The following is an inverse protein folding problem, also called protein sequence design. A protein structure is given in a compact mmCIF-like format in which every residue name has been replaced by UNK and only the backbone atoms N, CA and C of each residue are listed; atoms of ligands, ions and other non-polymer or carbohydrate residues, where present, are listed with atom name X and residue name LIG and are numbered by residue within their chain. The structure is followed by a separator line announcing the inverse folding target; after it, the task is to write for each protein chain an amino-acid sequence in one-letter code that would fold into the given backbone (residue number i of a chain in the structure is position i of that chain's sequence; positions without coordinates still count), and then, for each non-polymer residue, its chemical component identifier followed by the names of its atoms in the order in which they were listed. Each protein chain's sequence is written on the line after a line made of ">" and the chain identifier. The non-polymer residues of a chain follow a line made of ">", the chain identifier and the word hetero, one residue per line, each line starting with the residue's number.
data_IF_326926785321
#
_entry.id   IF_326926785321
#
_cell.length_a   1.000
_cell.length_b   1.000
_cell.length_c   1.000
_cell.angle_alpha   90.00
_cell.angle_beta   90.00
_cell.angle_gamma   90.00
#
_symmetry.space_group_name_H-M   'P 1'
#
loop_
_entity.id
_entity.type
_entity.pdbx_description
1 polymer ?
#
# COMPACT_ATOMS: atom_id res chain seq x y z
N UNK A 1 -9.15 49.89 34.47
CA UNK A 1 -8.90 48.39 34.69
C UNK A 1 -10.04 47.27 33.99
N UNK A 2 -10.97 47.73 33.08
CA UNK A 2 -10.95 46.54 32.09
C UNK A 2 -10.45 46.40 30.87
N UNK A 3 -9.48 47.25 30.29
CA UNK A 3 -9.09 47.03 29.48
C UNK A 3 -7.72 46.27 29.40
N UNK A 4 -7.05 45.95 30.51
CA UNK A 4 -5.96 45.09 30.67
C UNK A 4 -6.51 43.76 31.25
N UNK A 5 -7.97 43.38 31.16
CA UNK A 5 -8.37 41.87 31.26
C UNK A 5 -8.28 41.40 30.09
N UNK A 6 -8.82 42.19 29.08
CA UNK A 6 -9.48 42.22 27.52
C UNK A 6 -8.16 41.70 26.78
N UNK A 7 -6.62 42.14 27.21
CA UNK A 7 -6.02 42.00 26.16
C UNK A 7 -5.30 40.42 26.89
N UNK A 8 -4.82 40.27 28.27
CA UNK A 8 -4.55 39.06 28.81
C UNK A 8 -5.73 37.44 28.40
N UNK A 9 -7.31 37.89 28.06
CA UNK A 9 -7.90 36.64 27.41
C UNK A 9 -7.71 36.29 25.67
N UNK A 10 -7.36 37.65 25.34
CA UNK A 10 -6.55 37.79 24.10
C UNK A 10 -5.60 36.83 23.31
N UNK A 11 -4.69 37.34 24.36
CA UNK A 11 -3.03 35.97 24.51
C UNK A 11 -3.38 34.91 24.71
N UNK A 12 -4.24 35.01 25.50
CA UNK A 12 -4.69 32.85 26.39
C UNK A 12 -4.68 32.51 24.98
N UNK A 13 -6.17 32.48 24.67
CA UNK A 13 -6.79 31.83 23.43
C UNK A 13 -5.80 32.38 21.70
N UNK A 14 -5.02 33.10 21.77
CA UNK A 14 -4.36 32.61 20.85
C UNK A 14 -2.83 31.51 21.23
N UNK A 15 -2.58 31.50 21.99
CA UNK A 15 -1.28 30.82 23.03
C UNK A 15 -2.27 29.08 22.81
N UNK A 16 -3.44 29.12 23.66
CA UNK A 16 -4.08 27.59 23.22
C UNK A 16 -4.63 27.31 21.58
N UNK A 17 -4.55 28.52 20.83
CA UNK A 17 -4.86 28.31 18.95
C UNK A 17 -3.65 28.02 18.37
N UNK A 18 -2.14 28.63 18.90
CA UNK A 18 -1.12 28.07 18.63
C UNK A 18 -0.92 26.98 19.10
N UNK A 19 -0.83 26.09 20.21
CA UNK A 19 -1.01 25.36 20.75
C UNK A 19 -1.76 23.72 20.27
N UNK A 20 -2.50 24.16 19.79
CA UNK A 20 -3.48 23.20 18.80
C UNK A 20 -2.74 23.17 17.92
N UNK A 21 -2.58 24.27 17.16
CA UNK A 21 -2.04 24.45 15.37
C UNK A 21 -0.74 23.33 15.48
N UNK A 22 0.30 23.67 16.65
CA UNK A 22 1.36 22.77 16.89
C UNK A 22 1.38 21.86 17.02
N UNK A 23 0.18 21.29 17.80
CA UNK A 23 -0.06 19.78 18.05
C UNK A 23 -0.78 19.02 16.60
N UNK A 24 -1.92 19.74 15.92
CA UNK A 24 -1.60 19.35 14.36
C UNK A 24 -0.71 19.52 13.48
N UNK A 25 0.40 19.67 14.04
CA UNK A 25 1.42 19.76 13.08
C UNK A 25 2.45 18.30 13.16
N UNK A 26 1.97 17.79 14.37
CA UNK A 26 2.75 17.05 14.74
C UNK A 26 2.13 15.49 14.74
N UNK A 27 0.68 15.91 13.84
CA UNK A 27 0.32 14.56 12.94
C UNK A 27 1.66 14.23 11.96
N UNK A 28 2.31 13.24 12.38
CA UNK A 28 3.75 12.44 11.68
C UNK A 28 2.82 12.13 10.12
N UNK A 29 3.14 12.03 9.23
CA UNK A 29 2.31 11.89 7.85
C UNK A 29 2.69 10.39 8.17
N UNK A 30 2.84 9.82 8.79
CA UNK A 30 3.36 8.39 8.79
C UNK A 30 2.87 7.83 7.09
N UNK A 31 3.41 7.88 6.22
CA UNK A 31 2.89 7.76 4.89
C UNK A 31 3.12 6.31 5.02
N UNK A 32 1.87 5.39 5.84
CA UNK A 32 1.73 4.01 5.61
C UNK A 32 1.21 3.81 4.68
N UNK A 33 2.03 3.27 3.54
CA UNK A 33 1.95 2.98 2.41
C UNK A 33 0.91 1.84 2.30
N UNK A 34 -0.33 2.14 1.57
CA UNK A 34 -1.68 1.16 1.93
C UNK A 34 -0.69 -0.25 1.35
N UNK A 35 -1.73 -0.73 1.96
CA UNK A 35 -1.07 -2.68 1.79
C UNK A 35 -2.33 -3.59 1.35
N UNK A 36 -3.34 -2.51 0.98
CA UNK A 36 -4.32 -3.38 0.32
C UNK A 36 -4.52 -2.76 -1.20
N UNK A 37 -4.27 -4.14 -2.18
CA UNK A 37 -4.88 -3.39 -3.44
C UNK A 37 -5.92 -2.45 -4.21
N UNK A 38 -6.04 -1.43 -3.99
CA UNK A 38 -6.97 -0.78 -4.14
C UNK A 38 -7.66 -0.65 -5.90
N UNK A 39 -8.98 -0.39 -7.07
CA UNK A 39 -9.14 -0.70 -7.81
C UNK A 39 -8.06 1.03 -8.80
N UNK A 40 -7.83 2.30 -7.81
CA UNK A 40 -7.28 3.44 -8.34
C UNK A 40 -5.45 2.62 -9.10
N UNK A 41 -5.32 1.81 -7.87
CA UNK A 41 -4.16 0.94 -7.91
C UNK A 41 -3.89 0.13 -9.41
N UNK A 42 -4.95 -0.58 -9.52
CA UNK A 42 -4.89 -1.59 -10.90
C UNK A 42 -4.92 -0.39 -12.15
N UNK A 43 -5.80 0.80 -11.68
CA UNK A 43 -6.14 1.80 -12.37
C UNK A 43 -4.42 2.08 -13.34
N UNK A 44 -3.64 2.52 -12.30
CA UNK A 44 -2.46 3.28 -12.11
C UNK A 44 -1.77 2.46 -12.82
N UNK A 45 -1.73 1.14 -12.85
CA UNK A 45 -0.64 -0.13 -13.15
C UNK A 45 -1.26 -0.33 -14.63
N UNK A 46 -2.49 -0.42 -15.42
CA UNK A 46 -2.94 -0.53 -16.98
C UNK A 46 -2.57 0.88 -17.51
N UNK A 47 -2.41 1.97 -16.97
CA UNK A 47 -2.08 3.26 -17.50
C UNK A 47 -0.19 2.98 -17.71
N UNK A 48 -0.10 2.76 -16.93
CA UNK A 48 1.56 2.66 -16.97
C UNK A 48 2.32 1.63 -18.18
N UNK A 49 1.46 0.95 -18.24
CA UNK A 49 1.51 -0.38 -19.32
C UNK A 49 1.08 0.40 -20.27
N UNK A 50 -0.12 1.02 -21.08
CA UNK A 50 -0.14 1.66 -22.02
C UNK A 50 0.75 2.93 -22.01
N UNK A 51 1.43 3.67 -21.22
CA UNK A 51 2.56 4.71 -22.12
C UNK A 51 3.75 4.00 -21.84
N UNK A 52 4.12 2.96 -21.94
CA UNK A 52 5.41 2.43 -21.80
C UNK A 52 6.59 2.95 -22.49
N UNK A 53 5.83 3.21 -23.74
CA UNK A 53 6.65 3.98 -24.68
C UNK A 53 7.32 5.76 -24.20
N UNK A 54 6.45 6.00 -23.48
CA UNK A 54 6.24 7.57 -22.95
C UNK A 54 6.97 7.77 -21.89
N UNK A 55 6.95 7.04 -20.67
CA UNK A 55 7.57 7.04 -19.98
C UNK A 55 8.90 8.06 -19.47
N UNK A 56 9.59 8.74 -19.37
CA UNK A 56 10.76 9.68 -19.21
C UNK A 56 11.03 9.25 -18.25
N UNK A 57 12.43 8.62 -17.84
CA UNK A 57 13.07 8.48 -16.61
C UNK A 57 12.89 9.83 -15.63
N UNK A 58 12.87 9.41 -14.62
CA UNK A 58 12.97 10.47 -13.25
C UNK A 58 14.13 10.65 -13.34
N UNK A 59 14.33 11.98 -13.78
CA UNK A 59 15.83 12.61 -13.97
C UNK A 59 16.03 12.97 -12.41
N UNK A 60 16.83 12.77 -11.74
CA UNK A 60 17.53 12.86 -10.36
C UNK A 60 16.97 12.24 -9.23
N UNK A 61 16.14 11.38 -9.14
CA UNK A 61 15.51 11.05 -7.93
C UNK A 61 16.03 10.04 -7.22
N UNK A 62 16.34 9.76 -6.16
CA UNK A 62 16.97 8.47 -5.95
C UNK A 62 15.94 7.37 -5.55
N UNK A 63 15.10 6.91 -6.63
CA UNK A 63 13.85 6.05 -6.27
C UNK A 63 14.52 4.23 -6.44
N UNK A 64 14.13 3.56 -5.87
CA UNK A 64 14.09 2.27 -5.37
C UNK A 64 13.02 1.32 -5.49
N UNK A 65 12.65 0.56 -6.22
CA UNK A 65 11.57 -0.48 -6.48
C UNK A 65 12.32 -1.81 -5.64
N UNK A 66 11.58 -2.16 -4.57
CA UNK A 66 11.54 -3.98 -4.33
C UNK A 66 10.69 -4.95 -4.60
N UNK A 67 11.01 -5.91 -5.18
CA UNK A 67 10.40 -6.98 -5.76
C UNK A 67 10.36 -8.07 -5.21
N UNK A 68 9.19 -8.53 -5.13
CA UNK A 68 8.87 -10.22 -3.99
C UNK A 68 10.13 -10.75 -4.69
N UNK A 69 10.90 -11.31 -3.34
CA UNK A 69 11.57 -13.03 -3.71
C UNK A 69 11.11 -14.04 -4.06
N UNK A 70 11.90 -15.11 -5.11
CA UNK A 70 11.49 -16.38 -5.24
C UNK A 70 11.80 -16.95 -3.99
N UNK A 71 10.76 -17.69 -3.84
CA UNK A 71 11.08 -19.18 -2.79
C UNK A 71 11.37 -20.19 -3.47
N UNK A 72 13.28 -20.43 -3.83
CA UNK A 72 13.23 -21.66 -3.93
C UNK A 72 14.13 -22.87 -2.94
N UNK A 73 13.68 -22.71 -1.81
CA UNK A 73 13.87 -23.31 -0.97
C UNK A 73 12.98 -25.27 -1.23
N UNK A 74 12.11 -25.03 -1.88
CA UNK A 74 11.45 -26.64 -2.15
C UNK A 74 10.36 -26.46 -1.14
N UNK A 75 10.18 -25.51 -0.11
CA UNK A 75 9.31 -25.42 1.61
C UNK A 75 8.34 -25.21 0.79
N UNK A 76 6.75 -25.03 0.68
CA UNK A 76 5.73 -24.56 0.22
C UNK A 76 5.16 -23.24 1.44
N UNK A 77 5.87 -23.94 3.12
CA UNK A 77 5.39 -22.82 4.02
C UNK A 77 6.32 -21.75 3.87
N UNK A 78 7.42 -21.59 3.46
CA UNK A 78 8.02 -20.45 3.45
C UNK A 78 7.62 -19.24 2.43
N UNK A 79 6.78 -20.33 1.58
CA UNK A 79 5.90 -19.07 0.35
C UNK A 79 5.74 -17.66 0.71
N UNK A 80 5.54 -17.46 2.42
CA UNK A 80 4.93 -16.01 2.70
C UNK A 80 5.90 -15.36 2.51
N UNK A 81 7.43 -15.83 3.10
CA UNK A 81 8.70 -14.93 3.13
C UNK A 81 8.94 -14.25 1.85
N UNK A 82 8.25 -13.83 0.44
CA UNK A 82 8.52 -13.79 -0.73
C UNK A 82 8.05 -12.62 -0.81
N UNK A 83 6.78 -11.86 -0.24
CA UNK A 83 6.51 -10.85 -0.04
C UNK A 83 6.53 -10.07 0.99
N UNK A 84 6.68 -10.84 1.94
CA UNK A 84 7.76 -10.32 3.81
C UNK A 84 8.73 -10.13 3.65
N UNK A 85 9.68 -10.09 3.27
CA UNK A 85 11.10 -10.02 3.00
C UNK A 85 10.91 -8.45 2.05
N UNK A 86 10.09 -8.44 0.84
CA UNK A 86 10.20 -7.24 0.16
C UNK A 86 9.45 -6.33 1.31
N UNK A 87 8.16 -6.71 1.76
CA UNK A 87 7.43 -5.76 2.65
C UNK A 87 8.42 -5.18 3.60
N UNK A 88 9.14 -5.85 4.53
CA UNK A 88 10.42 -5.31 5.65
C UNK A 88 11.01 -4.04 4.83
N UNK A 89 11.77 -4.76 4.19
CA UNK A 89 12.57 -3.70 3.14
C UNK A 89 11.96 -2.75 3.07
N UNK A 90 10.73 -2.88 2.01
CA UNK A 90 9.86 -1.45 1.55
C UNK A 90 9.89 -0.51 3.37
N UNK A 91 9.60 -1.17 3.93
CA UNK A 91 9.33 -0.46 5.29
C UNK A 91 10.44 0.18 5.94
N UNK A 92 11.52 -0.36 5.70
CA UNK A 92 12.55 -0.04 6.28
C UNK A 92 13.51 1.10 5.65
N UNK A 93 13.51 0.74 4.18
CA UNK A 93 14.06 2.19 3.02
C UNK A 93 12.72 3.36 3.31
N UNK A 94 11.83 3.01 3.12
CA UNK A 94 10.73 4.11 3.29
C UNK A 94 11.18 5.36 4.45
N UNK A 95 12.02 4.95 5.59
CA UNK A 95 12.65 5.60 6.46
C UNK A 95 13.76 6.25 6.09
N UNK A 96 14.52 6.20 5.68
CA UNK A 96 15.74 6.91 5.01
C UNK A 96 14.94 8.18 4.11
N UNK A 97 15.46 8.97 4.57
CA UNK A 97 15.15 10.65 3.76
C UNK A 97 15.38 10.91 2.38
N UNK A 98 16.41 10.32 2.31
CA UNK A 98 17.18 10.64 0.57
C UNK A 98 16.88 9.47 -0.29
N UNK A 99 15.81 8.35 -0.01
CA UNK A 99 15.31 7.65 -0.43
C UNK A 99 14.17 7.77 -1.26
N UNK A 100 13.43 7.53 -1.94
CA UNK A 100 11.75 7.27 -2.86
C UNK A 100 11.38 6.08 -2.72
N UNK A 101 10.64 5.39 -1.66
CA UNK A 101 10.71 4.16 -1.96
C UNK A 101 9.47 3.66 -2.96
N UNK A 102 9.35 2.85 -3.56
CA UNK A 102 8.09 2.57 -4.67
C UNK A 102 7.20 1.74 -3.57
N UNK A 103 6.02 2.25 -4.06
CA UNK A 103 4.76 1.63 -2.82
C UNK A 103 4.60 -0.15 -3.34
N UNK A 104 4.45 -0.62 -2.10
CA UNK A 104 4.38 -1.79 -2.41
C UNK A 104 3.22 -2.20 -3.41
N UNK A 105 2.15 -1.89 -3.11
CA UNK A 105 0.89 -1.76 -3.65
C UNK A 105 0.50 -1.57 -4.99
N UNK A 106 1.56 -0.69 -5.57
CA UNK A 106 1.78 0.09 -7.11
C UNK A 106 2.37 -1.59 -7.87
N UNK A 107 3.48 -1.48 -7.39
CA UNK A 107 4.54 -2.68 -7.49
C UNK A 107 3.72 -3.92 -7.58
N UNK A 108 2.63 -4.50 -6.97
CA UNK A 108 1.74 -5.66 -7.36
C UNK A 108 1.13 -5.76 -7.99
N UNK A 109 0.45 -3.92 -7.97
CA UNK A 109 -0.88 -4.32 -8.88
C UNK A 109 -0.34 -3.70 -10.49
N UNK A 110 1.25 -3.83 -10.84
CA UNK A 110 1.84 -3.84 -11.78
C UNK A 110 2.34 -5.15 -12.04
N UNK A 111 2.75 -5.58 -11.48
CA UNK A 111 2.94 -7.28 -11.82
C UNK A 111 2.00 -8.17 -12.27
N UNK A 112 0.54 -7.86 -11.22
CA UNK A 112 -0.90 -8.53 -11.91
C UNK A 112 -1.22 -8.04 -13.27
N UNK A 113 -1.18 -6.99 -13.58
CA UNK A 113 -1.14 -6.89 -15.08
C UNK A 113 -0.38 -6.79 -15.70
N UNK A 114 0.86 -7.07 -15.91
CA UNK A 114 1.97 -7.64 -16.57
C UNK A 114 1.83 -9.16 -16.66
N UNK A 115 0.42 -9.81 -15.92
CA UNK A 115 0.46 -10.59 -16.51
C UNK A 115 1.22 -12.02 -15.85
N UNK A 116 1.99 -11.53 -14.58
CA UNK A 116 3.17 -12.15 -13.43
C UNK A 116 2.01 -12.61 -12.52
N UNK A 117 1.11 -12.29 -12.29
CA UNK A 117 0.23 -13.50 -11.45
C UNK A 117 0.31 -12.54 -10.33
N UNK A 118 -0.21 -13.33 -9.25
CA UNK A 118 -0.55 -12.75 -7.65
C UNK A 118 1.24 -13.34 -7.05
N UNK A 119 1.66 -14.05 -7.43
CA UNK A 119 3.08 -14.05 -6.87
C UNK A 119 4.21 -12.90 -7.27
N UNK A 120 3.84 -12.40 -8.20
CA UNK A 120 4.05 -10.57 -8.28
C UNK A 120 5.87 -11.30 -8.70
N UNK A 121 6.24 -12.67 -8.54
CA UNK A 121 7.86 -12.73 -9.29
C UNK A 121 7.83 -12.26 -10.68
N UNK A 122 9.21 -11.32 -10.84
CA UNK A 122 9.84 -10.91 -12.06
C UNK A 122 11.21 -11.63 -12.75
N UNK A 123 11.01 -12.39 -13.95
CA UNK A 123 12.23 -12.60 -14.55
C UNK A 123 13.59 -11.70 -14.66
N UNK A 124 14.12 -12.71 -14.68
CA UNK A 124 15.33 -11.55 -14.58
C UNK A 124 15.84 -10.65 -16.22
N UNK A 125 14.94 -11.23 -17.05
CA UNK A 125 14.84 -10.61 -18.50
C UNK A 125 14.05 -9.55 -18.03
N UNK A 126 12.94 -9.20 -17.63
CA UNK A 126 11.68 -8.36 -17.30
C UNK A 126 12.01 -7.31 -16.26
N UNK A 127 13.16 -7.41 -15.73
CA UNK A 127 13.53 -6.84 -14.68
C UNK A 127 13.38 -5.05 -14.91
N UNK A 128 14.73 -5.07 -15.57
CA UNK A 128 14.53 -3.52 -16.16
C UNK A 128 13.11 -2.59 -16.94
N UNK A 129 12.58 -3.46 -17.68
CA UNK A 129 10.68 -3.55 -17.85
C UNK A 129 10.46 -2.68 -16.47
N UNK A 130 10.27 -3.71 -16.02
CA UNK A 130 9.30 -3.29 -14.85
C UNK A 130 10.01 -2.25 -13.65
N UNK A 131 11.53 -2.38 -13.72
CA UNK A 131 12.03 -0.80 -13.01
C UNK A 131 11.58 0.46 -13.87
N UNK A 132 11.55 0.57 -14.86
CA UNK A 132 11.34 2.14 -15.82
C UNK A 132 9.71 2.11 -15.96
N UNK A 133 8.74 1.25 -15.53
CA UNK A 133 7.62 1.05 -15.47
C UNK A 133 6.95 1.69 -14.34
N UNK A 134 7.94 1.49 -13.20
CA UNK A 134 7.78 1.65 -11.44
C UNK A 134 8.04 3.11 -11.64
N UNK A 135 9.16 3.57 -12.60
CA UNK A 135 10.20 5.30 -12.63
C UNK A 135 11.11 4.94 -11.74
N UNK A 136 11.53 3.66 -11.49
CA UNK A 136 12.64 3.46 -10.23
C UNK A 136 14.03 3.78 -10.62
N UNK A 137 14.94 4.33 -9.92
CA UNK A 137 15.95 4.76 -11.04
C UNK A 137 16.94 2.63 -10.22
N UNK A 138 16.65 2.73 -9.21
CA UNK A 138 17.00 1.13 -8.76
C UNK A 138 16.01 -0.27 -8.41
N UNK A 139 16.25 -1.17 -8.91
CA UNK A 139 15.47 -2.02 -8.30
C UNK A 139 15.96 -3.05 -7.86
N UNK A 140 15.55 -3.66 -6.80
CA UNK A 140 16.27 -4.96 -6.26
C UNK A 140 15.26 -6.04 -5.97
N UNK A 141 15.93 -7.02 -6.18
CA UNK A 141 14.64 -8.93 -5.63
C UNK A 141 15.83 -9.57 -5.78
N UNK A 142 15.49 -11.07 -5.82
CA UNK A 142 16.26 -12.17 -5.33
C UNK A 142 15.33 -13.58 -5.39
N UNK A 143 16.14 -14.56 -4.56
CA UNK A 143 16.01 -15.53 -4.02
C UNK A 143 15.87 -15.92 -2.74
N UNK A 144 15.62 -16.74 -2.11
CA UNK A 144 15.50 -17.62 -0.95
C UNK A 144 15.52 -19.11 -1.07
N UNK A 145 16.97 -19.12 -0.84
CA UNK A 145 17.12 -20.87 -0.61
C UNK A 145 17.71 -21.27 0.70
N UNK A 146 17.09 -22.53 0.57
CA UNK A 146 17.53 -23.30 1.72
C UNK A 146 18.31 -24.86 1.25
N UNK A 147 19.73 -25.08 2.32
CA UNK A 147 19.80 -26.01 2.02
C UNK A 147 19.12 -26.86 3.27
N UNK A 148 19.04 -28.42 3.10
CA UNK A 148 18.72 -29.57 3.74
C UNK A 148 19.28 -28.94 5.28
N UNK A 149 18.43 -28.76 6.37
CA UNK A 149 18.65 -28.60 7.73
C UNK A 149 19.70 -27.01 8.19
N UNK A 150 19.69 -26.52 7.11
CA UNK A 150 20.58 -25.23 6.71
C UNK A 150 19.99 -24.11 7.16
N UNK A 151 20.87 -22.84 7.07
CA UNK A 151 20.10 -21.43 7.47
C UNK A 151 19.42 -21.39 6.00
N UNK A 152 18.99 -20.27 6.15
CA UNK A 152 18.37 -19.73 5.05
C UNK A 152 19.74 -18.97 4.41
N UNK A 153 19.04 -18.84 2.73
CA UNK A 153 20.20 -17.78 2.02
C UNK A 153 19.57 -17.11 1.24
N UNK A 154 19.83 -15.63 1.25
CA UNK A 154 19.09 -14.62 0.72
C UNK A 154 19.90 -14.35 -0.44
N UNK A 155 20.04 -13.96 -2.12
CA UNK A 155 20.76 -14.17 -2.69
C UNK A 155 20.01 -13.04 -3.30
N UNK A 156 20.45 -11.47 -3.61
CA UNK A 156 19.61 -10.59 -4.41
C UNK A 156 20.48 -10.16 -5.33
N UNK A 157 19.87 -8.98 -6.40
CA UNK A 157 20.28 -8.16 -6.94
C UNK A 157 20.27 -6.92 -7.37
N UNK A 158 20.95 -6.04 -7.17
CA UNK A 158 20.01 -4.32 -7.09
C UNK A 158 20.88 -3.97 -8.80
N UNK A 159 20.10 -3.70 -9.20
CA UNK A 159 19.89 -2.98 -10.75
C UNK A 159 20.28 -1.36 -10.45
N UNK A 160 20.52 -0.93 -11.87
CA UNK A 160 20.48 0.62 -11.62
C UNK A 160 19.58 0.79 -13.33
N UNK A 161 18.36 1.06 -13.11
CA UNK A 161 17.42 0.47 -14.35
C UNK A 161 17.83 1.67 -15.92
N UNK A 162 18.22 2.62 -15.27
CA UNK A 162 19.36 3.60 -16.90
C UNK A 162 19.92 2.90 -17.67
N UNK A 163 20.77 2.68 -16.71
CA UNK A 163 22.50 1.67 -17.21
C UNK A 163 22.07 0.74 -17.85
N UNK A 164 20.73 -0.11 -16.95
CA UNK A 164 20.47 -1.72 -16.97
C UNK A 164 21.60 -2.41 -16.58
N UNK A 165 22.70 -1.89 -15.23
CA UNK A 165 24.02 -2.40 -15.07
C UNK A 165 23.46 -2.45 -13.35
N UNK A 166 24.01 -4.15 -12.72
CA UNK A 166 23.85 -4.70 -11.88
C UNK A 166 25.08 -3.51 -11.15
N UNK A 167 24.40 -3.30 -10.32
CA UNK A 167 25.41 -2.41 -9.12
C UNK A 167 26.31 -3.43 -7.90
N UNK A 168 25.46 -4.53 -7.76
CA UNK A 168 25.84 -5.38 -6.55
C UNK A 168 25.17 -6.69 -6.67
N UNK A 169 25.63 -7.67 -6.04
CA UNK A 169 24.63 -8.82 -5.41
C UNK A 169 24.71 -9.20 -4.10
N UNK A 170 24.00 -7.97 -3.08
CA UNK A 170 24.05 -8.44 -1.85
C UNK A 170 23.59 -9.60 -1.31
N UNK A 171 23.97 -10.32 -0.68
CA UNK A 171 23.71 -11.47 -0.19
C UNK A 171 23.32 -11.51 1.86
N UNK A 172 22.48 -12.29 2.40
CA UNK A 172 22.36 -12.67 3.70
C UNK A 172 21.64 -13.85 4.14
N UNK A 173 22.78 -14.64 5.08
CA UNK A 173 22.11 -16.22 5.65
C UNK A 173 21.82 -16.03 7.37
N UNK A 174 20.79 -17.05 7.66
CA UNK A 174 20.62 -17.04 8.81
C UNK A 174 19.78 -17.79 9.32
N UNK A 175 19.36 -18.43 10.37
CA UNK A 175 18.01 -18.84 10.80
C UNK A 175 16.61 -18.63 10.61
N UNK A 176 15.32 -19.57 10.10
CA UNK A 176 14.38 -18.54 10.55
C UNK A 176 14.28 -17.76 11.43
N UNK A 177 14.13 -18.45 12.26
CA UNK A 177 13.92 -17.71 13.71
C UNK A 177 14.46 -16.42 14.22
N UNK A 178 16.04 -16.27 13.53
CA UNK A 178 16.38 -15.12 13.59
C UNK A 178 16.25 -14.23 12.08
N UNK A 179 14.69 -14.18 11.41
CA UNK A 179 14.59 -13.87 10.41
C UNK A 179 15.41 -12.17 10.25
N UNK A 180 14.53 -11.31 11.00
CA UNK A 180 14.91 -10.21 11.55
C UNK A 180 16.62 -9.22 10.96
N UNK A 181 17.40 -10.62 11.75
CA UNK A 181 18.86 -10.75 11.37
C UNK A 181 19.14 -10.73 9.66
N UNK A 182 18.61 -11.59 9.23
CA UNK A 182 18.86 -11.86 7.44
C UNK A 182 18.21 -10.32 6.78
N UNK A 183 17.12 -10.22 7.08
CA UNK A 183 16.95 -8.64 6.13
C UNK A 183 17.20 -7.42 7.05
N UNK A 184 18.23 -6.80 8.15
CA UNK A 184 18.81 -6.43 8.36
C UNK A 184 20.23 -6.48 7.26
N UNK A 185 20.61 -7.43 7.69
CA UNK A 185 22.15 -7.83 7.00
C UNK A 185 21.93 -7.22 5.50
N UNK A 186 20.85 -8.05 4.70
CA UNK A 186 20.15 -7.91 3.68
C UNK A 186 20.21 -5.70 3.30
N UNK A 187 19.39 -4.90 3.93
CA UNK A 187 18.73 -4.06 4.35
C UNK A 187 20.07 -2.94 3.72
N UNK A 188 20.88 -3.36 5.01
CA UNK A 188 22.76 -2.17 5.07
C UNK A 188 23.66 -2.51 4.11
N UNK A 189 23.42 -3.92 3.23
CA UNK A 189 24.16 -4.19 2.09
C UNK A 189 23.64 -3.45 1.13
N UNK A 190 22.33 -3.68 0.72
CA UNK A 190 21.71 -2.53 0.24
C UNK A 190 22.09 -1.04 0.15
N UNK A 191 21.81 -0.24 1.28
CA UNK A 191 22.08 0.39 1.44
C UNK A 191 23.63 1.34 1.25
N UNK A 192 24.61 0.16 1.48
CA UNK A 192 25.92 0.60 1.62
C UNK A 192 26.22 0.80 -0.53
N UNK A 193 25.55 0.02 -0.84
CA UNK A 193 25.93 -0.36 -2.70
C UNK A 193 25.11 0.91 -3.01
N UNK A 194 24.23 1.41 -2.52
CA UNK A 194 23.82 2.86 -3.14
C UNK A 194 24.47 3.71 -2.71
N UNK A 195 25.36 3.55 -2.01
CA UNK A 195 25.85 5.19 -1.38
C UNK A 195 25.49 6.36 -0.85
N UNK A 196 24.06 5.40 0.13
CA UNK A 196 23.73 6.49 0.91
C UNK A 196 24.18 6.68 2.05
N UNK A 197 24.33 7.88 2.40
CA UNK A 197 24.70 8.57 3.96
C UNK A 197 23.01 8.37 4.88
N UNK A 198 23.58 7.50 5.75
CA UNK A 198 22.63 7.37 6.84
C UNK A 198 22.77 8.30 8.09
N UNK A 199 21.69 9.38 8.50
CA UNK A 199 22.07 10.03 9.91
C UNK A 199 22.00 8.69 10.57
N UNK A 200 22.31 9.56 11.78
CA UNK A 200 22.25 8.31 13.18
C UNK A 200 20.88 8.03 13.63
N UNK A 201 20.35 9.17 13.78
CA UNK A 201 18.49 8.56 13.72
C UNK A 201 18.56 7.71 12.80
N UNK A 202 18.32 7.96 11.66
CA UNK A 202 18.07 6.75 10.80
C UNK A 202 18.62 5.32 10.57
N UNK A 203 20.06 5.58 11.04
CA UNK A 203 20.67 4.32 11.26
C UNK A 203 20.00 3.04 12.68
N UNK A 204 19.84 4.08 14.00
CA UNK A 204 19.31 3.57 15.12
C UNK A 204 18.23 3.20 14.78
N UNK A 205 16.95 3.65 13.82
CA UNK A 205 15.84 2.80 13.15
C UNK A 205 15.64 2.23 12.47
N UNK A 206 16.61 1.79 11.80
CA UNK A 206 16.80 1.00 10.75
C UNK A 206 17.08 -0.26 11.23
N UNK A 207 18.20 -0.76 12.59
CA UNK A 207 18.37 -1.40 13.59
C UNK A 207 17.54 -2.34 14.16
N UNK A 208 16.03 -0.84 14.44
CA UNK A 208 15.43 -1.86 15.02
C UNK A 208 14.24 -2.82 14.79
N UNK A 209 14.41 -4.34 14.99
CA UNK A 209 13.25 -5.19 13.98
C UNK A 209 11.91 -5.15 14.03
N UNK A 210 11.21 -5.29 13.21
CA UNK A 210 9.55 -5.16 12.79
C UNK A 210 8.83 -6.11 13.97
N UNK A 211 9.56 -6.75 14.20
CA UNK A 211 9.40 -7.97 15.47
C UNK A 211 10.51 -8.59 16.09
N UNK A 212 10.80 -9.24 17.01
CA UNK A 212 11.43 -10.51 17.44
C UNK A 212 10.93 -11.61 17.08
N UNK A 213 9.57 -11.96 17.29
CA UNK A 213 8.95 -12.63 16.87
C UNK A 213 8.18 -13.25 15.56
N UNK A 214 9.51 -14.14 15.39
CA UNK A 214 9.31 -14.85 13.61
C UNK A 214 8.01 -15.80 13.66
N UNK A 215 6.77 -16.12 14.37
CA UNK A 215 5.53 -16.76 14.24
C UNK A 215 4.81 -15.57 14.11
N UNK A 216 5.16 -14.08 14.62
CA UNK A 216 4.19 -13.07 14.60
C UNK A 216 4.24 -12.66 12.98
N UNK A 217 5.67 -12.33 12.62
CA UNK A 217 6.11 -11.85 11.19
C UNK A 217 5.72 -13.14 10.10
N UNK A 218 5.71 -14.20 10.40
CA UNK A 218 5.22 -15.25 9.15
C UNK A 218 3.53 -15.08 9.22
N UNK A 219 2.41 -15.36 10.10
CA UNK A 219 1.29 -14.65 10.32
C UNK A 219 1.02 -13.10 9.24
N UNK A 220 1.68 -11.86 9.69
CA UNK A 220 1.62 -10.80 8.91
C UNK A 220 2.02 -11.06 7.51
N UNK A 221 2.84 -12.09 7.01
CA UNK A 221 2.82 -12.34 6.08
C UNK A 221 2.38 -12.74 4.97
N UNK A 222 1.70 -13.78 5.56
CA UNK A 222 0.49 -14.80 5.06
C UNK A 222 -0.76 -13.88 5.35
N UNK A 223 -1.01 -12.63 6.15
CA UNK A 223 -2.20 -12.00 5.77
C UNK A 223 -1.88 -10.99 4.68
N UNK A 224 -1.23 -10.37 4.45
CA UNK A 224 -0.23 -9.61 3.06
C UNK A 224 -0.69 -10.41 1.68
N UNK A 225 -0.19 -12.27 2.06
CA UNK A 225 -0.29 -12.48 0.77
C UNK A 225 -2.44 -13.00 0.56
N UNK A 226 -2.83 -13.39 1.64
CA UNK A 226 -4.38 -13.31 1.41
C UNK A 226 -5.00 -12.15 0.91
N UNK A 227 -4.65 -11.25 1.57
CA UNK A 227 -5.05 -9.83 1.12
C UNK A 227 -4.59 -9.59 -0.28
N UNK A 228 -3.56 -10.12 -0.83
CA UNK A 228 -3.25 -9.66 -2.38
C UNK A 228 -4.12 -10.33 -3.37
N UNK A 229 -4.73 -12.02 -2.55
CA UNK A 229 -5.73 -12.78 -3.34
C UNK A 229 -7.04 -12.69 -3.14
N UNK A 230 -7.14 -11.43 -2.51
CA UNK A 230 -8.95 -11.04 -2.20
C UNK A 230 -9.67 -11.82 -1.18
N UNK A 231 -8.98 -12.48 -0.49
CA UNK A 231 -9.23 -13.41 0.82
C UNK A 231 -9.15 -12.95 2.15
N UNK A 232 -10.08 -11.41 2.06
CA UNK A 232 -9.58 -10.62 3.56
C UNK A 232 -10.04 -11.19 4.54
N UNK A 233 -11.28 -12.16 4.64
CA UNK A 233 -11.52 -12.79 5.69
C UNK A 233 -10.27 -13.51 6.38
N UNK A 234 -9.44 -14.57 5.22
CA UNK A 234 -8.35 -14.52 5.73
C UNK A 234 -7.58 -13.85 6.41
N UNK A 235 -6.69 -13.01 5.58
CA UNK A 235 -6.31 -11.84 5.87
C UNK A 235 -6.47 -11.07 7.28
N UNK A 236 -8.08 -10.91 7.61
CA UNK A 236 -7.99 -10.42 8.68
C UNK A 236 -7.85 -11.03 9.87
N UNK A 237 -7.64 -12.65 9.65
CA UNK A 237 -7.76 -13.40 10.65
C UNK A 237 -6.22 -13.99 11.31
N UNK A 238 -5.49 -13.69 10.61
CA UNK A 238 -3.74 -13.93 9.98
C UNK A 238 -3.02 -13.09 10.67
N UNK A 239 -4.08 -11.38 10.33
CA UNK A 239 -3.29 -9.89 10.99
C UNK A 239 -3.49 -10.27 12.47
N UNK A 240 -4.61 -10.46 13.19
CA UNK A 240 -5.45 -10.98 14.26
C UNK A 240 -4.55 -11.70 15.28
N UNK A 241 -4.34 -12.79 14.83
CA UNK A 241 -2.91 -13.96 14.85
C UNK A 241 -1.24 -13.44 14.90
N UNK A 242 -0.95 -12.19 14.12
CA UNK A 242 0.48 -11.82 14.59
C UNK A 242 0.27 -10.61 15.50
N UNK A 243 -0.90 -9.75 15.65
CA UNK A 243 -1.04 -9.04 16.69
C UNK A 243 -1.25 -9.48 17.99
N UNK A 244 -1.80 -10.84 18.22
CA UNK A 244 -1.92 -11.77 19.93
C UNK A 244 -0.61 -12.56 19.79
N UNK A 245 0.19 -12.75 18.76
CA UNK A 245 1.64 -13.09 19.13
C UNK A 245 2.82 -12.21 19.30
N UNK A 246 2.46 -10.89 18.84
CA UNK A 246 3.08 -9.90 19.48
C UNK A 246 2.45 -8.22 19.30
N UNK A 247 2.03 -7.95 20.58
CA UNK A 247 1.36 -6.86 20.53
C UNK A 247 2.14 -5.61 20.24
N UNK A 248 3.36 -5.25 19.81
CA UNK A 248 4.10 -3.98 19.36
C UNK A 248 4.59 -4.15 18.08
N UNK A 249 4.17 -5.21 17.16
CA UNK A 249 3.82 -5.12 15.57
C UNK A 249 3.03 -3.65 15.10
N UNK A 250 3.15 -2.94 15.37
CA UNK A 250 2.28 -2.50 14.58
C UNK A 250 1.78 -1.96 13.83
N UNK A 251 2.72 -2.85 12.44
CA UNK A 251 2.10 -2.72 10.87
C UNK A 251 1.44 -3.89 10.91
N UNK A 252 0.79 -4.69 11.94
CA UNK A 252 -0.35 -5.63 11.30
C UNK A 252 -1.44 -5.11 12.11
N UNK A 253 -0.99 -4.15 13.00
CA UNK A 253 -2.92 -3.13 13.56
C UNK A 253 -2.72 -2.42 12.31
N UNK A 254 -1.92 -1.59 11.90
CA UNK A 254 -2.09 -0.24 10.05
C UNK A 254 -2.66 -1.05 9.27
N UNK A 255 -2.53 -2.92 9.08
CA UNK A 255 -2.49 -3.23 7.91
C UNK A 255 -4.32 -3.87 8.01
N UNK A 256 -4.77 -4.68 9.26
CA UNK A 256 -5.72 -4.49 9.60
C UNK A 256 -6.94 -3.39 9.44
N UNK A 257 -6.78 -2.47 10.09
CA UNK A 257 -7.54 -0.83 10.29
C UNK A 257 -7.39 -0.73 8.54
N UNK A 258 -6.48 -0.93 7.89
CA UNK A 258 -6.61 -0.30 6.69
C UNK A 258 -7.89 -1.43 5.88
N UNK A 259 -7.81 -2.82 6.05
CA UNK A 259 -8.33 -3.75 5.40
C UNK A 259 -9.48 -3.41 5.79
N UNK A 260 -10.12 -3.30 7.33
CA UNK A 260 -11.46 -3.19 7.14
C UNK A 260 -12.17 -1.51 7.16
N UNK A 261 -11.38 -1.20 6.78
CA UNK A 261 -11.85 0.22 6.40
C UNK A 261 -12.28 0.50 4.73
N UNK A 262 -11.64 -0.37 4.08
CA UNK A 262 -12.21 -0.89 3.30
C UNK A 262 -13.32 -1.41 2.33
N UNK A 263 -13.44 -2.70 3.61
CA UNK A 263 -14.60 -3.47 3.83
C UNK A 263 -15.74 -2.51 4.23
N UNK A 264 -15.69 -1.64 4.99
CA UNK A 264 -17.06 -0.78 5.17
C UNK A 264 -17.54 0.20 3.95
N UNK A 265 -15.80 0.66 3.39
CA UNK A 265 -16.33 1.15 2.12
C UNK A 265 -16.89 0.73 1.69
N UNK A 266 -16.26 -0.63 0.77
CA UNK A 266 -16.94 -1.49 -0.05
C UNK A 266 -18.82 -2.16 0.35
N UNK A 267 -18.97 -2.19 1.63
CA UNK A 267 -20.13 -2.68 2.12
C UNK A 267 -21.47 -1.58 1.75
N UNK A 268 -20.63 -0.34 2.73
CA UNK A 268 -21.66 1.21 2.06
C UNK A 268 -21.98 1.34 0.58
N UNK A 269 -20.82 1.05 -0.13
CA UNK A 269 -21.10 1.51 -1.61
C UNK A 269 -22.11 0.49 -2.06
N UNK A 270 -22.22 -1.08 -1.25
CA UNK A 270 -23.33 -2.24 -2.04
C UNK A 270 -24.90 -1.44 -1.34
N UNK A 271 -24.92 -1.14 -0.53
CA UNK A 271 -25.86 -0.96 0.12
C UNK A 271 -26.64 0.24 -0.40
N UNK A 272 -25.91 1.18 -1.06
CA UNK A 272 -26.29 2.67 -1.26
C UNK A 272 -26.62 2.46 -2.36
N UNK A 273 -26.09 1.39 -3.33
CA UNK A 273 -26.60 0.78 -4.49
C UNK A 273 -27.54 -0.33 -4.92
N UNK A 274 -27.70 -1.22 -3.57
CA UNK A 274 -28.86 -1.95 -3.57
C UNK A 274 -30.16 -0.59 -2.98
N UNK A 275 -30.15 0.33 -2.24
CA UNK A 275 -31.21 1.35 -1.73
C UNK A 275 -31.74 1.93 -3.46
N UNK A 276 -30.41 2.55 -4.14
CA UNK A 276 -31.06 2.92 -5.42
C UNK A 276 -31.95 2.23 -6.44
N UNK A 277 -31.24 1.08 -6.66
CA UNK A 277 -31.98 -0.36 -7.18
C UNK A 277 -33.31 -0.28 -6.65
N UNK A 278 -33.56 -0.42 -5.22
CA UNK A 278 -34.65 -0.74 -4.61
C UNK A 278 -35.87 0.60 -5.18
N UNK A 279 -35.24 1.82 -5.09
CA UNK A 279 -35.94 2.92 -4.98
C UNK A 279 -35.97 2.94 -6.91
N UNK A 280 -35.50 2.66 -7.99
CA UNK A 280 -35.61 2.67 -9.08
C UNK A 280 -36.64 1.48 -9.48
N UNK A 281 -36.83 0.39 -8.81
CA UNK A 281 -37.73 -0.65 -9.10
C UNK A 281 -39.13 -0.25 -8.57
N UNK A 282 -38.86 0.46 -7.82
CA UNK A 282 -40.88 1.49 -6.59
C UNK A 282 -41.32 2.23 -7.80
N UNK A 283 -40.39 2.82 -8.64
CA UNK A 283 -40.72 3.80 -9.39
C UNK A 283 -40.88 3.27 -10.89
N UNK A 284 -40.50 2.13 -11.38
CA UNK A 284 -40.79 1.24 -12.62
C UNK A 284 -42.59 0.43 -12.24
N UNK A 285 -42.57 0.56 -10.41
CA UNK A 285 -44.04 -0.57 -10.73
C UNK A 285 -45.25 0.77 -10.72
N UNK A 286 -45.20 2.00 -11.78
CA UNK A 286 -46.21 2.49 -11.78
C UNK A 286 -47.06 2.30 -12.95
N UNK A 287 -46.30 1.39 -13.65
CA UNK A 287 -47.16 0.81 -15.09
C UNK A 287 -47.52 -0.69 -14.91
N UNK A 288 -48.35 -0.97 -13.71
CA UNK A 288 -49.22 -2.05 -13.13
C UNK A 288 -50.89 -1.15 -14.08
N UNK A 289 -51.45 -1.84 -15.37
CA UNK A 289 -52.30 -1.42 -15.45
C UNK A 289 -53.41 -2.62 -15.15
N UNK A 290 -54.40 -1.65 -14.09
CA UNK A 290 -55.37 -2.79 -13.25
C UNK A 290 -55.92 -2.71 -14.31
N UNK A 291 -56.77 -4.20 -15.26
CA UNK A 291 -58.02 -3.89 -15.94
C UNK A 291 -59.31 -3.25 -15.44
N UNK A 292 -59.69 -2.12 -15.78
CA UNK A 292 -60.85 -1.63 -15.33
C UNK A 292 -61.50 -0.58 -14.95
N UNK A 293 -60.13 0.57 -14.21
CA UNK A 293 -59.99 1.95 -13.68
C UNK A 293 -59.34 2.61 -14.87
N UNK A 294 -60.77 3.15 -15.77
CA UNK A 294 -60.08 4.72 -16.92
C UNK A 294 -60.16 5.60 -16.03
N UNK A 295 -58.92 6.19 -15.30
CA UNK A 295 -58.70 7.09 -14.75
C UNK A 295 -57.89 8.04 -15.45
N UNK A 296 -59.33 9.66 -16.42
CA UNK A 296 -58.31 10.62 -16.76
C UNK A 296 -57.24 11.28 -16.35
N UNK A 297 -56.09 11.27 -17.01
CA UNK A 297 -55.32 11.72 -16.49
C UNK A 297 -55.10 13.57 -16.45
N UNK A 298 -55.40 13.61 -15.33
CA UNK A 298 -55.40 15.26 -15.80
C UNK A 298 -53.91 15.69 -16.03
N UNK A 299 -53.46 15.81 -16.90
CA UNK A 299 -51.99 16.43 -17.58
C UNK A 299 -51.93 17.21 -17.02
N UNK A 300 -50.78 17.67 -15.97
CA UNK A 300 -49.80 18.95 -15.70
C UNK A 300 -49.76 20.13 -16.71
N UNK A 301 -50.17 21.46 -17.09
CA UNK A 301 -50.15 21.87 -17.63
C UNK A 301 -48.76 22.43 -18.14
N UNK A 302 -47.90 22.32 -19.26
CA UNK A 302 -46.54 22.21 -19.72
C UNK A 302 -45.48 23.42 -19.29
N UNK A 303 -46.56 24.62 -18.71
CA UNK A 303 -46.13 25.74 -18.15
C UNK A 303 -44.87 25.88 -16.86
N UNK A 304 -44.91 24.98 -15.80
CA UNK A 304 -44.50 24.46 -14.69
C UNK A 304 -43.11 23.54 -14.46
N UNK A 305 -41.95 23.34 -15.24
CA UNK A 305 -41.29 22.60 -15.37
C UNK A 305 -40.33 23.50 -14.88
N UNK A 306 -39.87 23.77 -13.71
CA UNK A 306 -38.58 24.25 -13.00
C UNK A 306 -37.54 23.01 -13.76
N UNK A 307 -36.24 23.45 -13.92
CA UNK A 307 -35.67 22.87 -14.42
C UNK A 307 -34.05 22.54 -13.26
N UNK A 308 -34.41 21.39 -12.67
CA UNK A 308 -33.34 21.31 -11.43
C UNK A 308 -32.27 20.72 -12.36
N UNK A 309 -31.44 21.82 -12.22
CA UNK A 309 -29.90 21.52 -12.70
C UNK A 309 -29.06 21.40 -10.97
N UNK A 310 -28.54 20.25 -11.41
CA UNK A 310 -27.71 19.84 -10.66
C UNK A 310 -26.02 20.10 -10.86
N UNK A 311 -25.98 21.13 -10.27
CA UNK A 311 -24.44 21.38 -10.11
C UNK A 311 -23.55 20.77 -9.60
N UNK A 312 -23.03 19.72 -10.08
CA UNK A 312 -22.28 18.90 -9.66
C UNK A 312 -20.37 19.53 -9.84
N UNK A 313 -20.01 19.92 -8.91
CA UNK A 313 -18.49 20.33 -8.80
C UNK A 313 -17.73 19.51 -9.52
N UNK A 314 -17.05 19.54 -10.53
CA UNK A 314 -16.05 18.74 -11.47
C UNK A 314 -14.89 19.70 -10.21
N UNK A 315 -13.87 18.97 -9.97
CA UNK A 315 -12.72 19.31 -9.19
C UNK A 315 -11.60 19.34 -10.41
N UNK A 316 -11.07 20.93 -9.92
CA UNK A 316 -10.09 21.38 -11.14
C UNK A 316 -8.65 20.17 -11.22
N UNK A 317 -8.22 20.12 -12.33
CA UNK A 317 -7.01 19.10 -12.65
C UNK A 317 -5.63 19.86 -11.77
#
# INVERSE_FOLDING_TARGET
>A
MLHIKFLKLKNHYVRIFMSVLFLAMFISNSAFCGQVITDEARQWAKQALAQEHTIQQTDGKKTIAVLNFENKTGMAELNPLQKGLAFMLITDLSTVRDLHVVERVKMQALMEEMGLGQSGLVESGDTPETGRLLGAKWIVGGDILALAQAPLYIHSSLLDVPDEQVLGQPTAEGILDNFFEIEKTLLFNIIDLLKVELTQEERIRLERPLSLNTKALLDLFKAIDASDEGNYEQAEQYYKSAIKKDAQLTAAEANLMELQSLDFASTRANESLQLLQAVRDQTSLTDTTVPGLTTKRNLIPEGNRIPITLDVPVPAL
#
